data_IF_594438589788
#
_entry.id   IF_594438589788
#
_cell.length_a   1.000
_cell.length_b   1.000
_cell.length_c   1.000
_cell.angle_alpha   90.00
_cell.angle_beta   90.00
_cell.angle_gamma   90.00
#
_symmetry.space_group_name_H-M   'P 1'
#
loop_
_entity.id
_entity.type
_entity.pdbx_description
1 polymer ?
#
# COMPACT_ATOMS: atom_id res chain seq x y z
N UNK A 1 -24.38 0.08 -13.12
CA UNK A 1 -22.95 0.48 -13.84
C UNK A 1 -21.63 0.05 -13.01
N UNK A 2 -20.86 0.17 -13.63
CA UNK A 2 -19.88 -0.59 -11.98
C UNK A 2 -18.89 0.79 -12.38
N UNK A 3 -18.90 1.84 -11.45
CA UNK A 3 -18.31 3.17 -11.66
C UNK A 3 -17.06 3.12 -11.36
N UNK A 4 -15.95 3.59 -12.53
CA UNK A 4 -14.43 3.79 -12.91
C UNK A 4 -14.14 3.50 -11.23
N UNK A 5 -14.57 4.42 -9.96
CA UNK A 5 -13.62 4.37 -8.51
C UNK A 5 -13.84 2.71 -8.25
N UNK A 6 -14.90 1.78 -8.59
CA UNK A 6 -14.81 1.10 -7.56
C UNK A 6 -13.89 -0.03 -8.33
N UNK A 7 -13.58 -0.01 -9.73
CA UNK A 7 -12.72 -0.61 -10.44
C UNK A 7 -11.00 -0.17 -9.40
N UNK A 8 -10.73 1.12 -9.55
CA UNK A 8 -9.76 1.26 -8.72
C UNK A 8 -9.97 1.18 -7.71
N UNK A 9 -10.72 0.67 -7.08
CA UNK A 9 -10.65 0.49 -5.61
C UNK A 9 -10.34 -1.51 -5.29
N UNK A 10 -10.86 -2.18 -6.17
CA UNK A 10 -10.52 -3.29 -6.22
C UNK A 10 -8.79 -3.81 -7.22
N UNK A 11 -8.40 -2.91 -7.81
CA UNK A 11 -7.04 -2.67 -8.28
C UNK A 11 -6.23 -2.44 -6.88
N UNK A 12 -6.46 -1.43 -6.05
CA UNK A 12 -5.87 -0.89 -4.73
C UNK A 12 -5.86 -1.99 -3.98
N UNK A 13 -7.08 -2.55 -3.49
CA UNK A 13 -7.15 -3.41 -2.53
C UNK A 13 -6.02 -4.94 -3.53
N UNK A 14 -6.61 -5.14 -4.09
CA UNK A 14 -5.37 -6.15 -4.84
C UNK A 14 -4.05 -6.10 -4.64
N UNK A 15 -3.85 -4.90 -4.77
CA UNK A 15 -2.07 -4.56 -4.50
C UNK A 15 -1.63 -4.61 -3.48
N UNK A 16 -2.54 -3.80 -2.36
CA UNK A 16 -2.25 -4.42 -0.98
C UNK A 16 -2.24 -5.51 -0.34
N UNK A 17 -2.73 -6.59 -0.43
CA UNK A 17 -3.17 -7.72 -0.18
C UNK A 17 -1.80 -8.26 -0.74
N UNK A 18 -1.55 -8.10 -1.89
CA UNK A 18 -0.41 -9.19 -2.80
C UNK A 18 0.70 -8.22 -2.52
N UNK A 19 0.68 -6.94 -2.09
CA UNK A 19 2.06 -6.40 -1.15
C UNK A 19 2.63 -7.06 0.14
N UNK A 20 1.14 -7.24 0.99
CA UNK A 20 1.46 -7.59 2.16
C UNK A 20 1.86 -8.89 2.34
N UNK A 21 1.10 -9.80 1.73
CA UNK A 21 1.15 -11.34 1.40
C UNK A 21 2.74 -11.48 0.96
N UNK A 22 3.33 -10.79 0.06
CA UNK A 22 4.81 -10.85 -0.22
C UNK A 22 5.94 -10.53 0.66
N UNK A 23 5.04 -9.78 1.83
CA UNK A 23 6.68 -9.36 2.93
C UNK A 23 7.48 -10.19 3.31
N UNK A 24 6.55 -11.52 3.14
CA UNK A 24 6.83 -12.65 3.80
C UNK A 24 8.22 -13.56 2.78
N UNK A 25 8.52 -13.09 1.83
CA UNK A 25 9.25 -13.42 0.70
C UNK A 25 10.07 -12.71 0.35
N UNK A 26 11.52 -13.19 0.13
CA UNK A 26 13.12 -12.99 0.12
C UNK A 26 13.15 -11.40 0.12
N UNK A 27 13.71 -10.81 1.02
CA UNK A 27 14.17 -9.33 1.26
C UNK A 27 14.59 -8.82 0.20
N UNK A 28 15.05 -9.27 -0.90
CA UNK A 28 15.84 -8.44 -2.13
C UNK A 28 14.74 -8.06 -3.19
N UNK A 29 13.45 -8.88 -3.15
CA UNK A 29 11.88 -9.14 -4.10
C UNK A 29 11.32 -7.75 -3.28
N UNK A 30 10.91 -7.43 -1.94
CA UNK A 30 10.56 -6.82 -1.02
C UNK A 30 10.85 -5.33 -1.50
N UNK A 31 12.16 -5.02 -1.51
CA UNK A 31 12.67 -4.12 -1.58
C UNK A 31 12.45 -3.09 -3.13
N UNK A 32 12.68 -3.62 -4.17
CA UNK A 32 12.61 -2.89 -5.66
C UNK A 32 11.43 -2.78 -6.21
N UNK A 33 10.29 -3.57 -5.38
CA UNK A 33 8.74 -3.67 -6.11
C UNK A 33 7.82 -3.64 -4.84
N UNK A 34 7.99 -4.43 -3.88
CA UNK A 34 7.14 -4.58 -3.07
C UNK A 34 6.54 -3.23 -2.45
N UNK A 35 7.35 -2.42 -1.61
CA UNK A 35 7.58 -1.33 -1.14
C UNK A 35 6.52 -0.23 -1.71
N UNK A 36 7.44 0.14 -3.36
CA UNK A 36 6.75 1.07 -4.03
C UNK A 36 4.81 0.68 -4.22
N UNK A 37 4.78 -1.17 -4.49
CA UNK A 37 3.95 -1.34 -4.83
C UNK A 37 2.50 -0.67 -4.06
N UNK A 38 3.09 -1.02 -2.73
CA UNK A 38 2.64 -1.17 -0.93
C UNK A 38 1.89 0.70 -1.01
N UNK A 39 2.78 1.34 -1.49
CA UNK A 39 2.54 2.85 -1.26
C UNK A 39 1.77 3.21 -2.48
N UNK A 40 1.87 3.07 -3.71
CA UNK A 40 0.90 3.36 -4.68
C UNK A 40 -0.14 2.64 -4.63
N UNK A 41 -0.49 1.35 -3.98
CA UNK A 41 -1.64 0.36 -3.87
C UNK A 41 -2.31 1.57 -2.17
N UNK A 42 -1.60 1.77 -1.55
CA UNK A 42 -2.19 2.77 0.05
C UNK A 42 -2.52 3.68 -0.51
N UNK A 43 -2.24 4.84 -1.50
CA UNK A 43 -2.45 6.21 -1.86
C UNK A 43 -3.66 5.53 -2.77
N UNK A 44 -4.04 4.89 -3.13
CA UNK A 44 -5.19 4.40 -4.29
C UNK A 44 -6.28 4.27 -3.61
N UNK A 45 -6.10 3.30 -2.67
CA UNK A 45 -7.46 3.16 -1.65
C UNK A 45 -7.54 3.82 -0.68
N UNK A 46 -6.36 4.79 -0.62
CA UNK A 46 -6.83 6.46 0.49
C UNK A 46 -7.67 7.34 -0.50
N UNK A 47 -7.76 7.71 -1.65
CA UNK A 47 -8.58 8.24 -2.48
C UNK A 47 -9.84 7.89 -2.53
N UNK A 48 -9.95 6.64 -2.78
CA UNK A 48 -10.91 5.79 -2.18
C UNK A 48 -11.68 5.91 -1.10
N UNK A 49 -11.40 5.66 -0.09
CA UNK A 49 -12.04 5.71 0.89
C UNK A 49 -12.82 7.19 1.92
N UNK A 50 -11.56 8.33 0.89
CA UNK A 50 -11.98 9.29 1.30
C UNK A 50 -13.36 9.78 0.34
N UNK A 51 -13.18 9.26 -0.73
CA UNK A 51 -14.86 8.99 -1.45
C UNK A 51 -15.93 8.51 -0.95
N UNK A 52 -15.66 6.90 -0.17
CA UNK A 52 -16.66 6.86 0.39
C UNK A 52 -16.77 7.38 1.86
N UNK A 53 -15.99 8.44 2.58
CA UNK A 53 -16.31 8.76 3.66
C UNK A 53 -15.24 8.02 4.77
N UNK A 54 -14.66 6.63 4.68
CA UNK A 54 -14.19 5.38 5.82
C UNK A 54 -13.49 6.37 6.59
N UNK A 55 -13.49 6.82 7.18
CA UNK A 55 -12.80 7.72 8.44
C UNK A 55 -11.71 6.65 8.98
N UNK A 56 -12.51 5.28 9.26
CA UNK A 56 -11.38 4.61 10.06
C UNK A 56 -10.47 3.74 8.94
N UNK A 57 -11.37 3.18 7.85
CA UNK A 57 -9.94 3.42 6.39
C UNK A 57 -9.15 3.76 6.22
N UNK A 58 -9.51 5.13 6.07
CA UNK A 58 -8.16 6.52 6.16
C UNK A 58 -7.25 6.37 6.96
N UNK A 59 -7.76 6.45 8.35
CA UNK A 59 -6.73 6.48 9.39
C UNK A 59 -6.01 5.18 9.18
N UNK A 60 -5.97 3.95 8.95
CA UNK A 60 -5.55 2.67 8.95
C UNK A 60 -4.74 2.91 8.05
N UNK A 61 -4.93 3.58 6.26
CA UNK A 61 -4.24 3.51 5.17
C UNK A 61 -3.15 4.63 5.33
N UNK A 62 -3.37 5.57 6.50
CA UNK A 62 -2.08 6.51 6.54
C UNK A 62 -1.22 5.74 7.32
N UNK A 63 -1.79 4.99 8.26
CA UNK A 63 -0.57 4.55 9.48
C UNK A 63 0.13 3.91 8.63
N UNK A 64 -0.50 2.79 7.71
CA UNK A 64 0.06 1.49 7.05
C UNK A 64 1.64 2.42 5.89
N UNK A 65 0.71 3.59 4.85
CA UNK A 65 1.86 4.24 4.07
C UNK A 65 2.81 4.22 5.07
N UNK A 66 2.98 5.09 5.96
CA UNK A 66 3.62 5.84 6.97
C UNK A 66 4.90 4.51 7.10
N UNK A 67 4.63 3.32 7.65
CA UNK A 67 4.93 2.15 8.35
C UNK A 67 6.00 1.72 7.11
N UNK A 68 5.13 1.38 5.74
CA UNK A 68 5.89 1.29 4.46
C UNK A 68 7.26 2.34 4.25
N UNK A 69 6.95 3.61 4.44
CA UNK A 69 8.05 4.38 3.69
C UNK A 69 9.03 3.92 5.15
N UNK A 70 8.98 4.48 6.09
CA UNK A 70 9.86 3.83 7.27
C UNK A 70 10.34 2.39 7.26
N UNK A 71 9.64 1.16 6.51
CA UNK A 71 10.36 0.30 6.21
C UNK A 71 11.36 -0.08 5.07
N UNK A 72 10.47 1.13 4.24
CA UNK A 72 12.05 1.40 3.00
C UNK A 72 12.99 2.02 3.28
N UNK A 73 12.72 2.97 4.17
CA UNK A 73 14.39 3.33 4.85
C UNK A 73 14.85 2.94 5.73
N UNK A 74 14.36 2.14 6.25
CA UNK A 74 15.24 1.45 8.14
C UNK A 74 16.02 0.38 6.71
N UNK A 75 15.23 -0.59 5.44
CA UNK A 75 15.87 -1.38 5.07
C UNK A 75 17.14 -0.57 4.34
N UNK A 76 17.01 0.59 4.03
CA UNK A 76 17.67 1.59 2.86
C UNK A 76 19.17 1.52 3.94
N UNK A 77 19.06 1.73 4.91
CA UNK A 77 20.10 2.00 6.02
C UNK A 77 21.47 0.74 6.49
N UNK A 78 20.99 -0.25 6.67
CA UNK A 78 21.54 -1.56 6.94
C UNK A 78 22.25 -2.16 5.85
N UNK A 79 22.54 -0.93 5.03
CA UNK A 79 23.46 -1.55 3.63
C UNK A 79 24.53 -0.63 3.51
N UNK A 80 24.50 0.50 3.91
CA UNK A 80 25.85 1.64 4.38
C UNK A 80 26.67 0.42 5.98
#
# INVERSE_FOLDING_TARGET
MVNVFYIIAIIGLLSIISGTFLISKKRKVRRRFIYPLLILGGICLEIYSIYIQDLIFIILQGVFIISAIYGLIKINEHRK
#
